data_IF_313795064560
#
_entry.id   IF_313795064560
#
_cell.length_a   1.000
_cell.length_b   1.000
_cell.length_c   1.000
_cell.angle_alpha   90.00
_cell.angle_beta   90.00
_cell.angle_gamma   90.00
#
_symmetry.space_group_name_H-M   'P 1'
#
loop_
_entity.id
_entity.type
_entity.pdbx_description
1 polymer ?
#
# COMPACT_ATOMS: atom_id res chain seq x y z
N UNK A 1 18.79 -9.09 -31.46
CA UNK A 1 17.94 -8.89 -30.65
C UNK A 1 19.01 -9.32 -29.20
N UNK A 2 19.20 -10.94 -29.01
CA UNK A 2 19.67 -11.48 -28.31
C UNK A 2 21.15 -10.52 -27.61
N UNK A 3 21.57 -9.63 -28.67
CA UNK A 3 22.88 -8.62 -27.88
C UNK A 3 22.68 -7.86 -27.12
N UNK A 4 21.28 -6.73 -27.54
CA UNK A 4 20.79 -6.24 -26.35
C UNK A 4 19.86 -7.04 -25.38
N UNK A 5 19.79 -8.30 -24.87
CA UNK A 5 19.21 -8.92 -23.64
C UNK A 5 20.55 -9.06 -22.99
N UNK A 6 21.95 -9.04 -23.73
CA UNK A 6 23.06 -9.42 -22.76
C UNK A 6 23.21 -7.92 -22.18
N UNK A 7 23.05 -7.16 -23.08
CA UNK A 7 23.68 -5.92 -22.33
C UNK A 7 22.80 -5.26 -21.17
N UNK A 8 21.44 -5.46 -21.33
CA UNK A 8 20.64 -4.96 -20.26
C UNK A 8 20.82 -6.05 -18.98
N UNK A 9 21.25 -7.10 -19.05
CA UNK A 9 21.64 -7.73 -17.73
C UNK A 9 23.18 -7.30 -17.64
N UNK A 10 23.70 -6.70 -17.90
CA UNK A 10 25.05 -6.58 -17.68
C UNK A 10 24.85 -5.05 -16.92
N UNK A 11 24.04 -4.01 -17.48
CA UNK A 11 23.80 -3.12 -17.04
C UNK A 11 23.06 -2.75 -15.70
N UNK A 12 23.16 -2.02 -14.98
CA UNK A 12 22.83 -1.71 -14.04
C UNK A 12 21.20 -1.37 -14.26
N UNK A 13 20.00 -1.69 -13.66
CA UNK A 13 19.03 -0.67 -13.72
C UNK A 13 19.06 0.82 -13.68
N UNK A 14 18.32 1.58 -14.68
CA UNK A 14 18.36 2.79 -13.91
C UNK A 14 16.93 2.91 -13.31
N UNK A 15 17.05 4.19 -12.43
CA UNK A 15 16.02 4.59 -11.16
C UNK A 15 14.68 3.76 -11.88
N UNK A 16 13.97 4.76 -13.19
CA UNK A 16 12.75 4.72 -13.64
C UNK A 16 12.95 3.11 -14.00
N UNK A 17 13.55 2.50 -14.63
CA UNK A 17 13.52 0.94 -14.45
C UNK A 17 13.13 0.22 -13.14
N UNK A 18 13.77 0.46 -12.19
CA UNK A 18 13.28 -0.12 -10.69
C UNK A 18 12.29 0.40 -10.37
N UNK A 19 11.68 1.52 -10.54
CA UNK A 19 10.29 2.15 -9.88
C UNK A 19 9.12 1.36 -10.69
N UNK A 20 9.64 1.58 -12.06
CA UNK A 20 8.45 0.65 -12.85
C UNK A 20 8.49 -0.62 -12.37
N UNK A 21 8.99 -1.68 -12.16
CA UNK A 21 9.31 -3.12 -11.57
C UNK A 21 8.33 -2.76 -10.12
N UNK A 22 8.98 -2.02 -9.41
CA UNK A 22 8.06 -1.82 -8.11
C UNK A 22 6.56 -1.81 -8.21
N UNK A 23 6.69 -0.84 -9.31
CA UNK A 23 5.01 -0.49 -9.24
C UNK A 23 3.97 -1.35 -10.11
N UNK A 24 5.05 -2.02 -11.08
CA UNK A 24 3.70 -3.40 -11.27
C UNK A 24 4.35 -4.73 -10.55
N UNK A 25 4.78 -4.79 -9.37
CA UNK A 25 4.62 -5.67 -8.54
C UNK A 25 3.67 -5.54 -7.35
N UNK A 26 3.81 -4.06 -7.28
CA UNK A 26 3.41 -3.53 -5.50
C UNK A 26 2.07 -3.04 -5.87
N UNK A 27 1.06 -2.23 -7.03
CA UNK A 27 0.33 -1.35 -7.32
C UNK A 27 -1.17 -2.39 -7.31
N UNK A 28 -1.41 -3.76 -7.71
CA UNK A 28 -2.05 -4.27 -8.29
C UNK A 28 -2.32 -4.99 -6.06
N UNK A 29 -1.54 -5.39 -5.38
CA UNK A 29 -1.75 -5.61 -4.16
C UNK A 29 -1.82 -4.29 -3.08
N UNK A 30 -1.10 -3.24 -3.30
CA UNK A 30 -1.83 -2.01 -2.50
C UNK A 30 -2.81 -1.48 -2.53
N UNK A 31 -3.21 -1.81 -4.67
CA UNK A 31 -5.15 -1.76 -4.32
C UNK A 31 -6.42 -2.48 -3.71
N UNK A 32 -5.70 -3.80 -3.74
CA UNK A 32 -6.32 -4.88 -2.94
C UNK A 32 -5.94 -4.27 -1.31
N UNK A 33 -5.17 -4.20 -0.81
CA UNK A 33 -5.03 -3.42 0.36
C UNK A 33 -5.67 -2.66 0.56
N UNK A 34 -5.70 -1.25 -0.17
CA UNK A 34 -6.19 0.02 0.55
C UNK A 34 -8.19 -0.43 0.24
N UNK A 35 -8.60 -0.96 -0.79
CA UNK A 35 -9.39 -1.07 -0.55
C UNK A 35 -10.36 -1.91 0.02
N UNK A 36 -10.01 -2.48 0.51
CA UNK A 36 -10.16 -3.33 1.51
C UNK A 36 -9.95 -2.52 3.07
N UNK A 37 -9.22 -1.65 3.09
CA UNK A 37 -9.56 -0.72 4.62
C UNK A 37 -10.04 0.59 4.16
N UNK A 38 -10.59 0.37 3.12
CA UNK A 38 -11.40 2.23 2.85
C UNK A 38 -12.71 1.25 2.54
N UNK A 39 -12.93 -0.22 1.86
CA UNK A 39 -14.27 -0.46 1.60
C UNK A 39 -15.22 0.45 0.67
N UNK A 40 -13.85 1.24 -0.60
CA UNK A 40 -13.74 2.02 -1.25
C UNK A 40 -12.85 1.88 -2.80
N UNK A 41 -13.13 1.49 -3.77
CA UNK A 41 -12.18 1.17 -4.94
C UNK A 41 -11.54 2.52 -5.37
N UNK A 42 -12.24 3.56 -5.36
CA UNK A 42 -12.26 4.45 -5.96
C UNK A 42 -11.00 5.52 -4.69
N UNK A 43 -11.21 5.41 -3.34
CA UNK A 43 -10.87 6.22 -2.76
C UNK A 43 -9.62 5.20 -2.95
N UNK A 44 -9.61 3.73 -2.93
CA UNK A 44 -8.10 3.03 -2.80
C UNK A 44 -7.46 3.72 -3.69
N UNK A 45 -7.43 3.82 -4.96
CA UNK A 45 -6.87 4.06 -6.32
C UNK A 45 -6.40 5.27 -6.37
N UNK A 46 -7.10 6.41 -5.57
CA UNK A 46 -6.61 7.22 -5.51
C UNK A 46 -5.52 8.15 -4.29
N UNK A 47 -5.70 7.38 -3.08
CA UNK A 47 -4.91 7.06 -1.92
C UNK A 47 -3.32 6.31 -2.68
N UNK A 48 -3.80 4.86 -3.23
CA UNK A 48 -2.44 4.39 -3.46
C UNK A 48 -1.79 5.44 -5.09
N UNK A 49 -2.59 5.97 -5.87
CA UNK A 49 -1.54 6.68 -6.86
C UNK A 49 -0.96 7.92 -6.25
N UNK A 50 -1.41 8.46 -5.11
CA UNK A 50 -0.97 9.89 -4.52
C UNK A 50 0.37 9.17 -3.35
N UNK A 51 0.28 7.83 -3.12
CA UNK A 51 1.27 6.96 -2.37
C UNK A 51 2.64 7.56 -3.26
N UNK A 52 2.02 6.26 -4.62
CA UNK A 52 3.43 6.11 -5.27
C UNK A 52 3.82 7.61 -6.07
N UNK A 53 3.03 8.39 -5.70
CA UNK A 53 3.73 9.58 -6.47
C UNK A 53 4.72 10.34 -5.36
N UNK A 54 4.68 9.92 -3.69
CA UNK A 54 5.17 10.11 -3.26
C UNK A 54 6.80 9.19 -2.92
N UNK A 55 6.62 8.00 -3.39
CA UNK A 55 7.32 7.05 -3.56
C UNK A 55 8.55 7.39 -4.65
N UNK A 56 7.90 7.89 -5.81
CA UNK A 56 8.96 8.72 -6.80
C UNK A 56 9.83 9.53 -6.00
N UNK A 57 9.23 10.44 -5.34
CA UNK A 57 9.97 11.88 -5.07
C UNK A 57 11.18 11.26 -4.08
N UNK A 58 11.02 10.38 -3.48
CA UNK A 58 11.80 9.64 -2.06
C UNK A 58 12.54 8.30 -2.83
N UNK A 59 12.45 8.28 -4.13
CA UNK A 59 12.77 6.59 -4.31
C UNK A 59 14.40 6.16 -4.07
N UNK A 60 15.61 7.37 -4.10
CA UNK A 60 16.70 7.36 -3.69
C UNK A 60 16.78 6.83 -2.65
N UNK A 61 16.48 7.47 -1.70
CA UNK A 61 16.05 7.10 -0.22
C UNK A 61 15.83 6.01 0.48
N UNK A 62 14.68 5.53 -0.61
CA UNK A 62 13.89 4.62 0.05
C UNK A 62 14.93 2.96 -0.24
N UNK A 63 15.60 2.47 -1.25
CA UNK A 63 16.60 1.70 -1.36
C UNK A 63 15.75 0.45 -1.09
N UNK A 64 16.46 -0.61 -1.06
CA UNK A 64 15.42 -2.07 -0.66
C UNK A 64 14.54 -2.15 0.16
N UNK A 65 13.97 -0.98 0.83
CA UNK A 65 13.39 -0.67 1.76
C UNK A 65 11.62 -0.02 1.46
N UNK A 66 11.48 0.07 -0.61
CA UNK A 66 10.58 0.57 -0.73
C UNK A 66 8.88 0.22 -0.75
N UNK A 67 9.57 -1.41 -0.77
CA UNK A 67 8.04 -2.45 -0.65
C UNK A 67 7.57 -1.98 0.85
N UNK A 68 8.48 -2.31 1.86
CA UNK A 68 7.97 -1.87 3.12
C UNK A 68 7.31 -0.15 3.62
N UNK A 69 8.48 0.64 3.01
CA UNK A 69 7.74 2.10 2.72
C UNK A 69 6.38 2.32 2.19
N UNK A 70 5.97 1.37 1.39
CA UNK A 70 4.68 1.87 0.15
C UNK A 70 3.46 1.06 1.13
N UNK A 71 4.05 0.04 1.92
CA UNK A 71 2.74 -0.45 2.91
C UNK A 71 2.73 0.40 3.94
N UNK A 72 3.18 0.85 4.66
CA UNK A 72 3.28 1.94 5.32
C UNK A 72 2.51 3.14 5.29
N UNK A 73 3.40 3.27 4.13
CA UNK A 73 2.64 4.75 3.37
C UNK A 73 1.36 4.80 2.90
N UNK A 74 0.21 3.82 2.26
CA UNK A 74 -0.82 3.05 1.94
C UNK A 74 -2.05 3.09 3.26
N UNK A 75 -1.33 2.15 4.37
CA UNK A 75 -2.23 2.28 5.59
C UNK A 75 -2.02 3.70 6.29
N UNK A 76 -0.76 4.78 6.72
CA UNK A 76 -1.37 5.80 6.70
C UNK A 76 -1.87 6.58 6.14
N UNK A 77 -2.46 6.44 5.22
CA UNK A 77 -2.96 7.80 4.20
C UNK A 77 -4.22 6.70 4.20
N UNK A 78 -4.63 5.32 4.24
CA UNK A 78 -6.15 5.40 4.42
C UNK A 78 -6.76 5.61 5.73
N UNK A 79 -5.86 5.55 6.90
CA UNK A 79 -6.29 6.16 8.49
C UNK A 79 -6.51 7.34 8.02
N UNK A 80 -5.78 8.05 7.21
CA UNK A 80 -5.92 9.66 7.44
C UNK A 80 -7.58 10.09 6.60
N UNK A 81 -7.39 9.00 5.69
CA UNK A 81 -8.37 9.46 4.24
C UNK A 81 -9.96 9.40 5.42
N UNK A 82 -9.77 8.34 6.08
CA UNK A 82 -10.96 7.98 7.40
C UNK A 82 -11.59 8.43 8.07
N UNK A 83 -10.23 9.37 8.74
CA UNK A 83 -10.86 10.22 9.75
C UNK A 83 -11.08 11.78 8.79
N UNK A 84 -10.79 12.34 7.60
CA UNK A 84 -11.28 12.90 7.10
C UNK A 84 -12.67 12.55 6.72
N UNK A 85 -13.36 11.78 6.67
CA UNK A 85 -14.49 11.48 6.33
C UNK A 85 -15.26 10.94 7.15
N UNK A 86 -14.61 11.60 8.18
CA UNK A 86 -15.59 11.51 10.15
C UNK A 86 -15.93 10.13 10.01
N UNK A 87 -15.15 8.72 9.79
CA UNK A 87 -15.40 7.06 10.41
C UNK A 87 -15.43 7.62 11.53
N UNK A 88 -16.27 6.43 12.49
CA UNK A 88 -16.20 6.35 13.70
C UNK A 88 -14.82 6.00 14.46
N UNK A 89 -14.50 6.44 15.69
CA UNK A 89 -13.12 6.40 16.17
C UNK A 89 -12.84 4.84 16.92
N UNK A 90 -13.66 4.37 16.85
CA UNK A 90 -13.42 2.45 16.74
C UNK A 90 -13.04 2.58 15.89
N UNK A 91 -13.95 2.23 15.06
CA UNK A 91 -13.50 1.80 13.74
C UNK A 91 -12.00 2.05 13.11
N UNK A 92 -11.87 3.31 12.96
CA UNK A 92 -10.19 3.52 12.34
C UNK A 92 -9.05 3.10 13.64
N UNK A 93 -9.39 2.78 15.17
CA UNK A 93 -8.79 2.56 15.96
C UNK A 93 -8.53 0.62 16.22
N UNK A 94 -9.73 0.28 15.74
CA UNK A 94 -9.10 -1.38 15.55
C UNK A 94 -8.57 -1.48 14.19
N UNK A 95 -8.51 -0.71 12.93
CA UNK A 95 -7.47 -0.70 11.88
C UNK A 95 -6.49 -0.76 12.44
N UNK A 96 -5.80 0.63 13.29
CA UNK A 96 -4.37 0.97 13.69
C UNK A 96 -4.09 -0.53 14.34
N UNK A 97 -4.84 -0.56 15.68
CA UNK A 97 -4.18 -1.91 16.40
C UNK A 97 -3.93 -3.30 15.63
N UNK A 98 -4.94 -3.16 14.89
CA UNK A 98 -5.14 -5.10 13.97
C UNK A 98 -3.75 -5.05 12.70
N UNK A 99 -3.33 -3.87 12.55
CA UNK A 99 -2.35 -3.30 10.98
C UNK A 99 -1.16 -2.84 11.92
N UNK A 100 -0.86 -2.32 13.12
CA UNK A 100 0.02 -1.54 13.32
C UNK A 100 1.31 -2.55 13.21
N UNK A 101 0.98 -3.81 13.90
CA UNK A 101 2.35 -4.70 14.35
C UNK A 101 2.81 -5.07 13.00
N UNK A 102 2.18 -5.67 12.27
CA UNK A 102 2.23 -6.40 10.80
C UNK A 102 3.40 -5.17 10.24
N UNK A 103 2.96 -4.07 10.49
CA UNK A 103 3.89 -3.04 9.52
C UNK A 103 5.20 -2.54 9.98
N UNK A 104 4.98 -2.76 11.25
CA UNK A 104 6.38 -2.22 12.08
C UNK A 104 7.41 -3.26 12.48
N UNK A 105 6.60 -4.39 12.41
CA UNK A 105 7.59 -5.29 12.12
C UNK A 105 8.21 -6.14 10.67
N UNK A 106 7.66 -5.75 9.96
CA UNK A 106 8.42 -6.16 8.56
C UNK A 106 7.39 -7.04 7.74
N UNK A 107 6.19 -7.37 8.51
CA UNK A 107 5.49 -8.60 7.93
C UNK A 107 5.54 -8.51 6.42
N UNK A 108 5.38 -7.97 5.51
CA UNK A 108 5.18 -7.65 4.13
C UNK A 108 4.47 -8.58 3.21
N UNK A 109 4.30 -10.12 4.08
CA UNK A 109 3.60 -10.64 3.52
C UNK A 109 2.42 -10.40 3.06
N UNK A 110 1.69 -10.00 1.93
CA UNK A 110 0.46 -9.41 1.04
C UNK A 110 -0.58 -10.68 1.58
N UNK A 111 -0.39 -11.33 1.66
CA UNK A 111 -1.54 -12.20 2.26
C UNK A 111 -2.31 -12.10 3.39
N UNK A 112 -0.94 -12.18 4.27
CA UNK A 112 -1.26 -12.23 5.84
C UNK A 112 -1.83 -10.92 5.97
N UNK A 113 -1.50 -9.80 5.27
CA UNK A 113 -2.04 -8.26 5.29
C UNK A 113 -3.30 -8.26 4.83
N UNK A 114 -3.93 -9.04 3.64
CA UNK A 114 -4.99 -8.97 3.14
C UNK A 114 -5.44 -9.79 3.99
N UNK A 115 -5.62 -10.69 4.61
CA UNK A 115 -6.35 -11.58 5.50
C UNK A 115 -6.72 -10.75 6.78
N UNK A 116 -5.97 -10.16 7.21
CA UNK A 116 -5.90 -9.34 8.38
C UNK A 116 -7.20 -7.89 8.10
N UNK A 117 -6.77 -7.45 7.19
CA UNK A 117 -7.55 -6.41 6.57
C UNK A 117 -9.03 -6.78 6.37
N UNK A 118 -9.24 -7.98 5.76
CA UNK A 118 -10.76 -8.25 5.50
C UNK A 118 -10.88 -8.64 6.58
N UNK A 119 -10.87 -9.61 7.84
CA UNK A 119 -11.31 -10.00 8.68
C UNK A 119 -11.59 -8.79 9.60
N UNK A 120 -10.92 -7.74 9.99
CA UNK A 120 -11.44 -6.02 10.46
C UNK A 120 -12.54 -6.03 9.51
N UNK A 121 -12.78 -5.61 8.47
CA UNK A 121 -13.98 -5.06 7.64
C UNK A 121 -15.16 -5.90 7.91
N UNK A 122 -14.88 -7.22 7.87
CA UNK A 122 -16.07 -8.32 8.52
C UNK A 122 -16.52 -8.33 9.98
N UNK A 123 -15.61 -7.91 10.67
CA UNK A 123 -15.92 -7.99 12.29
C UNK A 123 -16.41 -6.16 12.69
N UNK A 124 -16.35 -5.65 11.52
CA UNK A 124 -16.77 -3.95 12.34
C UNK A 124 -18.19 -3.83 11.74
N UNK A 125 -18.90 -3.38 12.53
CA UNK A 125 -20.24 -2.85 11.77
C UNK A 125 -19.48 -1.96 10.55
N UNK A 126 -21.17 -1.64 9.86
CA UNK A 126 -20.64 -1.08 8.54
C UNK A 126 -20.96 0.95 8.88
N UNK A 127 -20.32 1.56 9.46
CA UNK A 127 -20.41 2.48 9.46
C UNK A 127 -20.17 3.51 8.57
N UNK A 128 -19.30 2.89 7.40
CA UNK A 128 -18.80 3.89 6.22
C UNK A 128 -20.34 3.77 5.12
N UNK A 129 -20.89 2.60 4.97
CA UNK A 129 -22.50 2.53 4.23
C UNK A 129 -23.23 3.59 4.94
N UNK A 130 -23.29 3.81 6.15
CA UNK A 130 -24.55 4.86 6.59
C UNK A 130 -24.25 6.39 6.07
N UNK A 131 -22.77 6.77 6.00
CA UNK A 131 -22.58 7.92 6.02
C UNK A 131 -22.68 8.77 4.34
#
# INVERSE_FOLDING_TARGET
>A
MAGLSIFNIRRKPTKEERFRELFLSMHPKLIRYATTLMGDADEAKDIVSEVFGRAWENFSSLGDEASAWLYTATRNACLNRLKHLQVEQSHIEAIVLATQADVDNGYWEHEVLLQKAEAIARSLPEPTCTV
#
